data_IF_482832312264
#
_entry.id   IF_482832312264
#
_cell.length_a   1.000
_cell.length_b   1.000
_cell.length_c   1.000
_cell.angle_alpha   90.00
_cell.angle_beta   90.00
_cell.angle_gamma   90.00
#
_symmetry.space_group_name_H-M   'P 1'
#
loop_
_entity.id
_entity.type
_entity.pdbx_description
1 polymer ?
#
# COMPACT_ATOMS: atom_id res chain seq x y z
N UNK A 1 -14.69 -46.26 11.66
CA UNK A 1 -13.89 -46.46 13.16
C UNK A 1 -14.10 -47.79 13.47
N UNK A 2 -13.59 -48.86 14.45
CA UNK A 2 -13.75 -49.76 14.98
C UNK A 2 -15.49 -49.91 15.73
N UNK A 3 -15.88 -51.05 15.84
CA UNK A 3 -16.77 -50.73 17.23
C UNK A 3 -16.03 -51.19 18.56
N UNK A 4 -15.13 -51.75 18.52
CA UNK A 4 -14.69 -51.87 19.38
C UNK A 4 -13.93 -50.70 19.89
N UNK A 5 -14.37 -50.16 21.46
CA UNK A 5 -13.33 -49.14 22.32
C UNK A 5 -12.49 -49.26 21.99
N UNK A 6 -10.80 -48.25 21.63
CA UNK A 6 -10.07 -47.70 21.65
C UNK A 6 -9.14 -49.14 20.49
N UNK A 7 -9.88 -50.08 19.82
CA UNK A 7 -9.23 -50.22 18.81
C UNK A 7 -9.57 -49.68 17.31
N UNK A 8 -7.99 -49.87 16.31
CA UNK A 8 -8.13 -48.21 15.63
C UNK A 8 -7.79 -49.68 14.49
N UNK A 9 -8.81 -49.20 13.11
CA UNK A 9 -8.50 -49.79 12.16
C UNK A 9 -7.99 -48.71 11.13
N UNK A 10 -7.51 -47.91 11.08
CA UNK A 10 -7.01 -47.04 10.29
C UNK A 10 -5.83 -46.32 11.05
N UNK A 11 -4.79 -45.75 10.46
CA UNK A 11 -4.05 -45.03 10.81
C UNK A 11 -4.44 -43.03 10.77
N UNK A 12 -4.66 -43.04 11.65
CA UNK A 12 -5.97 -41.22 11.81
C UNK A 12 -5.09 -40.33 13.11
N UNK A 13 -5.68 -39.46 12.48
CA UNK A 13 -4.57 -37.87 13.76
C UNK A 13 -6.05 -37.24 14.46
N UNK A 14 -5.98 -36.78 15.19
CA UNK A 14 -6.47 -35.70 16.50
C UNK A 14 -6.67 -34.65 16.00
N UNK A 15 -7.97 -33.59 14.98
CA UNK A 15 -8.27 -32.83 13.82
C UNK A 15 -9.50 -32.05 15.07
N UNK A 16 -9.85 -32.60 16.28
CA UNK A 16 -10.67 -32.12 16.98
C UNK A 16 -10.75 -30.61 17.18
N UNK A 17 -11.66 -29.48 17.03
CA UNK A 17 -12.16 -28.66 17.66
C UNK A 17 -12.41 -28.63 19.07
N UNK A 18 -11.58 -27.83 19.48
CA UNK A 18 -12.32 -28.05 21.02
C UNK A 18 -13.67 -26.95 21.71
N UNK A 19 -14.29 -27.73 22.39
CA UNK A 19 -15.49 -26.52 22.98
C UNK A 19 -15.75 -24.75 22.78
N UNK A 20 -14.20 -24.75 23.53
CA UNK A 20 -13.90 -23.52 23.75
C UNK A 20 -13.53 -22.74 22.56
N UNK A 21 -12.89 -22.96 21.62
CA UNK A 21 -12.78 -22.52 19.98
C UNK A 21 -13.97 -22.49 19.41
N UNK A 22 -14.74 -23.48 19.66
CA UNK A 22 -16.63 -23.78 19.25
C UNK A 22 -16.95 -22.47 19.80
N UNK A 23 -16.89 -22.16 21.05
CA UNK A 23 -17.99 -20.89 21.71
C UNK A 23 -17.45 -19.81 21.14
N UNK A 24 -16.01 -19.07 21.01
CA UNK A 24 -15.45 -18.39 20.23
C UNK A 24 -16.26 -18.71 18.73
N UNK A 25 -16.04 -18.94 18.06
CA UNK A 25 -16.66 -19.28 16.82
C UNK A 25 -18.05 -18.98 16.28
N UNK A 26 -19.01 -19.23 17.91
CA UNK A 26 -20.33 -19.32 17.38
C UNK A 26 -20.76 -17.71 17.75
N UNK A 27 -19.65 -16.86 19.00
CA UNK A 27 -20.30 -15.53 18.78
C UNK A 27 -19.93 -15.22 17.46
N UNK A 28 -18.63 -15.27 17.26
CA UNK A 28 -18.01 -14.22 15.86
C UNK A 28 -19.08 -14.69 14.46
N UNK A 29 -19.94 -15.93 14.35
CA UNK A 29 -21.22 -16.54 13.75
C UNK A 29 -22.33 -15.84 13.95
N UNK A 30 -22.79 -15.73 15.12
CA UNK A 30 -23.79 -14.53 15.27
C UNK A 30 -23.79 -12.85 15.40
N UNK A 31 -22.67 -12.88 15.32
CA UNK A 31 -22.19 -10.94 14.79
C UNK A 31 -21.63 -10.66 12.97
N UNK A 32 -21.99 -12.55 12.43
CA UNK A 32 -21.16 -12.19 11.34
C UNK A 32 -21.68 -10.65 10.39
N UNK A 33 -22.55 -10.11 10.32
CA UNK A 33 -23.23 -9.08 9.78
C UNK A 33 -22.47 -8.02 9.91
N UNK A 34 -22.35 -7.67 11.30
CA UNK A 34 -21.52 -6.55 11.74
C UNK A 34 -19.98 -6.39 11.63
N UNK A 35 -19.49 -7.48 11.66
CA UNK A 35 -18.14 -7.69 11.32
C UNK A 35 -18.22 -7.73 10.06
N UNK A 36 -18.64 -7.73 8.75
CA UNK A 36 -18.43 -7.99 7.65
C UNK A 36 -18.51 -6.32 7.15
N UNK A 37 -19.58 -5.83 7.84
CA UNK A 37 -20.12 -4.37 7.68
C UNK A 37 -18.91 -3.68 7.67
N UNK A 38 -18.22 -3.68 9.16
CA UNK A 38 -16.60 -3.09 9.41
C UNK A 38 -16.03 -2.55 8.47
N UNK A 39 -15.53 -4.36 8.20
CA UNK A 39 -14.64 -4.84 6.77
C UNK A 39 -14.93 -4.35 6.09
N UNK A 40 -16.29 -4.46 5.11
CA UNK A 40 -16.24 -3.33 3.61
C UNK A 40 -16.56 -1.38 4.40
N UNK A 41 -16.79 -1.42 4.86
CA UNK A 41 -16.16 0.28 5.55
C UNK A 41 -14.64 0.83 5.09
N UNK A 42 -14.16 -0.27 5.80
CA UNK A 42 -12.41 -0.02 5.27
C UNK A 42 -11.80 -0.01 4.33
N UNK A 43 -12.81 -1.47 3.52
CA UNK A 43 -12.06 -1.64 2.14
C UNK A 43 -12.57 -0.01 0.90
N UNK A 44 -13.93 -0.06 1.10
CA UNK A 44 -14.90 0.95 0.31
C UNK A 44 -13.91 2.63 0.89
N UNK A 45 -13.36 2.24 2.05
CA UNK A 45 -12.26 3.81 2.21
C UNK A 45 -11.53 3.76 1.38
N UNK A 46 -10.69 2.70 1.31
CA UNK A 46 -9.54 2.36 0.54
C UNK A 46 -9.53 2.43 -0.81
N UNK A 47 -10.60 1.97 -1.38
CA UNK A 47 -10.98 2.10 -2.69
C UNK A 47 -11.06 3.83 -3.32
N UNK A 48 -11.42 4.53 -2.43
CA UNK A 48 -11.59 5.97 -2.67
C UNK A 48 -10.74 6.07 -2.09
N UNK A 49 -9.55 6.15 -1.53
CA UNK A 49 -8.41 6.68 -1.12
C UNK A 49 -7.17 6.35 -2.39
N UNK A 50 -7.56 5.25 -3.23
CA UNK A 50 -6.60 4.73 -4.33
C UNK A 50 -7.62 5.32 -5.83
N UNK A 51 -8.22 5.79 -5.57
CA UNK A 51 -9.11 5.60 -7.27
C UNK A 51 -8.07 6.78 -8.21
N UNK A 52 -7.33 7.73 -7.39
CA UNK A 52 -6.74 9.01 -8.36
C UNK A 52 -5.20 8.34 -8.75
N UNK A 53 -4.92 6.62 -8.34
CA UNK A 53 -3.63 6.06 -8.61
C UNK A 53 -4.42 4.50 -9.36
N UNK A 54 -5.78 4.36 -9.44
CA UNK A 54 -6.01 3.62 -10.21
C UNK A 54 -6.74 4.34 -11.72
N UNK A 55 -7.28 4.98 -11.77
CA UNK A 55 -7.41 5.88 -12.96
C UNK A 55 -6.06 6.15 -14.02
N UNK A 56 -4.61 6.02 -13.34
CA UNK A 56 -3.65 6.54 -14.59
C UNK A 56 -3.24 5.01 -14.22
N UNK A 57 -3.70 4.25 -13.80
CA UNK A 57 -2.80 2.59 -14.17
C UNK A 57 -1.49 2.96 -13.24
N UNK A 58 -1.69 3.41 -11.94
CA UNK A 58 -0.03 3.39 -11.11
C UNK A 58 -0.48 2.02 -10.29
N UNK A 59 -1.49 2.05 -9.37
CA UNK A 59 -1.95 0.91 -9.02
C UNK A 59 -2.80 0.21 -8.99
N UNK A 60 -3.22 -1.33 -8.89
CA UNK A 60 -4.33 -2.24 -9.24
C UNK A 60 -4.95 -2.51 -8.01
N UNK A 61 -5.87 -2.73 -8.26
CA UNK A 61 -6.58 -3.04 -6.95
C UNK A 61 -7.30 -4.81 -7.36
N UNK A 62 -8.28 -5.69 -6.79
CA UNK A 62 -8.61 -6.32 -7.12
C UNK A 62 -10.30 -6.18 -7.87
N UNK A 63 -10.46 -6.98 -8.77
CA UNK A 63 -11.53 -6.72 -9.36
C UNK A 63 -12.45 -7.68 -9.10
N UNK A 64 -14.18 -6.93 -9.00
CA UNK A 64 -15.25 -7.61 -8.73
C UNK A 64 -15.51 -8.24 -9.83
N UNK A 65 -15.62 -9.27 -9.64
CA UNK A 65 -16.18 -10.35 -11.02
C UNK A 65 -17.75 -9.92 -10.76
N UNK A 66 -18.12 -10.25 -11.89
CA UNK A 66 -20.35 -10.27 -12.08
C UNK A 66 -20.52 -11.75 -11.01
N UNK A 67 -21.66 -11.64 -10.50
CA UNK A 67 -22.33 -12.16 -9.75
C UNK A 67 -21.52 -13.03 -8.42
N UNK A 68 -19.92 -12.18 -8.05
CA UNK A 68 -19.08 -12.51 -7.00
C UNK A 68 -19.09 -11.15 -5.95
N UNK A 69 -19.27 -11.71 -4.35
CA UNK A 69 -18.64 -10.24 -3.46
C UNK A 69 -17.73 -10.84 -2.84
N UNK A 70 -16.69 -9.94 -2.90
CA UNK A 70 -15.19 -10.56 -2.46
C UNK A 70 -15.11 -10.02 -1.02
N UNK A 71 -14.27 -11.08 -0.21
CA UNK A 71 -14.19 -11.71 0.94
C UNK A 71 -13.41 -10.08 1.85
N UNK A 72 -13.62 -9.57 2.68
CA UNK A 72 -13.15 -8.64 2.92
C UNK A 72 -12.05 -9.02 3.68
N UNK A 73 -10.86 -10.55 3.40
CA UNK A 73 -9.96 -10.57 4.84
C UNK A 73 -8.64 -9.88 4.65
N UNK A 74 -8.13 -9.25 3.90
CA UNK A 74 -6.86 -8.07 3.85
C UNK A 74 -6.84 -7.44 2.61
N UNK A 75 -6.82 -5.74 2.05
CA UNK A 75 -6.92 -5.16 1.87
C UNK A 75 -5.12 -5.15 0.74
N UNK A 76 -5.44 -6.08 -1.21
CA UNK A 76 -3.98 -6.04 -1.12
C UNK A 76 -4.11 -5.23 -2.45
N UNK A 77 -3.21 -4.14 -2.60
CA UNK A 77 -2.35 -3.30 -3.48
C UNK A 77 -1.66 -3.76 -4.38
N UNK A 78 -1.94 -4.02 -6.22
CA UNK A 78 -0.80 -4.20 -6.92
C UNK A 78 -0.03 -2.73 -7.11
N UNK A 79 1.44 -2.29 -7.03
CA UNK A 79 1.66 -1.30 -7.57
C UNK A 79 3.40 -1.87 -8.66
N UNK A 80 2.97 -1.34 -9.93
CA UNK A 80 3.81 -1.77 -10.81
C UNK A 80 5.03 -1.61 -10.95
N UNK A 81 6.03 -2.75 -11.12
CA UNK A 81 7.17 -2.34 -11.71
C UNK A 81 8.26 -2.08 -9.91
N UNK A 82 7.44 -2.56 -8.95
CA UNK A 82 7.79 -2.72 -7.47
C UNK A 82 9.37 -3.05 -7.15
N UNK A 83 9.63 -2.42 -6.71
CA UNK A 83 11.32 -2.83 -5.88
C UNK A 83 11.12 -4.28 -5.29
N UNK A 84 12.47 -4.61 -4.77
CA UNK A 84 12.35 -6.00 -3.96
C UNK A 84 11.45 -5.93 -2.55
N UNK A 85 11.02 -7.45 -2.27
CA UNK A 85 10.26 -7.43 -0.54
C UNK A 85 10.79 -7.04 -0.15
N UNK A 86 12.22 -6.98 0.40
CA UNK A 86 13.35 -6.48 1.35
C UNK A 86 13.01 -5.10 1.37
N UNK A 87 13.43 -4.33 0.60
CA UNK A 87 13.06 -2.79 -0.13
C UNK A 87 11.86 -1.92 0.28
N UNK A 88 10.80 -2.82 0.30
CA UNK A 88 9.68 -2.26 -0.23
C UNK A 88 9.34 -2.57 1.46
N UNK A 89 9.14 -3.81 2.13
CA UNK A 89 8.83 -3.63 3.75
C UNK A 89 10.29 -3.01 4.53
N UNK A 90 11.33 -2.41 3.90
CA UNK A 90 12.41 -1.61 5.16
C UNK A 90 11.50 -0.16 4.56
N UNK A 91 11.12 0.02 3.60
CA UNK A 91 10.63 1.45 2.98
C UNK A 91 9.11 1.67 4.08
N UNK A 92 8.34 0.59 3.96
CA UNK A 92 7.20 0.76 4.43
C UNK A 92 7.50 0.87 6.67
N UNK A 93 8.26 0.16 6.63
CA UNK A 93 8.38 -0.03 8.21
C UNK A 93 8.66 1.16 8.36
N UNK A 94 10.30 1.42 7.91
CA UNK A 94 10.48 3.09 7.95
C UNK A 94 9.92 4.57 8.57
N UNK A 95 8.43 3.87 7.96
CA UNK A 95 7.18 5.39 8.05
C UNK A 95 6.41 4.44 8.76
N UNK A 96 6.50 3.41 9.63
CA UNK A 96 5.83 2.48 11.10
C UNK A 96 4.37 2.21 10.36
N UNK A 97 4.52 1.66 9.20
CA UNK A 97 3.23 0.47 8.53
C UNK A 97 3.71 -0.92 8.41
N UNK A 98 2.48 -1.74 8.80
CA UNK A 98 3.53 -2.90 8.92
C UNK A 98 2.39 -3.76 7.55
N UNK A 99 3.35 -4.54 6.74
CA UNK A 99 2.65 -5.22 5.48
C UNK A 99 3.43 -6.27 5.51
N UNK A 100 2.60 -6.62 4.32
CA UNK A 100 2.81 -8.38 4.18
C UNK A 100 3.36 -8.46 2.45
N UNK A 101 4.42 -8.77 1.96
CA UNK A 101 4.25 -9.48 0.99
C UNK A 101 3.26 -10.58 0.05
N UNK A 102 2.96 -10.14 -1.06
CA UNK A 102 1.94 -11.53 -1.65
C UNK A 102 2.63 -13.03 -1.18
N UNK A 103 1.86 -13.64 -1.55
CA UNK A 103 2.42 -15.33 -1.45
C UNK A 103 3.51 -15.56 -2.42
N UNK A 104 4.71 -16.55 -1.80
CA UNK A 104 5.44 -16.51 -2.40
C UNK A 104 5.17 -17.95 -3.17
N UNK A 105 5.58 -17.71 -4.78
CA UNK A 105 5.44 -19.02 -5.68
C UNK A 105 5.55 -20.34 -4.72
N UNK A 106 5.42 -21.46 -4.72
CA UNK A 106 5.32 -22.32 -4.38
C UNK A 106 6.80 -23.31 -4.26
N UNK A 107 7.44 -23.08 -5.13
CA UNK A 107 8.76 -23.77 -5.08
C UNK A 107 9.97 -22.87 -4.85
N UNK A 108 9.40 -21.55 -4.18
CA UNK A 108 10.09 -20.81 -3.56
C UNK A 108 10.42 -21.59 -2.05
N UNK A 109 9.82 -22.29 -1.43
CA UNK A 109 10.17 -23.03 -0.48
C UNK A 109 10.62 -24.26 -0.40
N UNK A 110 11.41 -24.42 0.74
CA UNK A 110 12.79 -24.95 0.46
C UNK A 110 12.57 -26.80 0.11
N UNK A 111 10.97 -27.13 0.94
CA UNK A 111 10.66 -28.57 0.93
C UNK A 111 10.01 -28.69 -0.33
N UNK A 112 9.86 -27.98 -1.25
CA UNK A 112 8.92 -27.94 -2.44
C UNK A 112 9.89 -26.93 -3.86
N UNK A 113 11.10 -27.15 -3.25
CA UNK A 113 12.21 -26.27 -4.34
C UNK A 113 11.90 -27.53 -5.60
N UNK A 114 12.32 -28.56 -5.53
CA UNK A 114 11.81 -29.70 -6.69
C UNK A 114 11.15 -29.23 -7.62
N UNK A 115 9.59 -29.03 -7.22
CA UNK A 115 8.61 -28.70 -7.96
C UNK A 115 8.85 -27.49 -8.65
N UNK A 116 8.18 -28.08 -10.35
CA UNK A 116 8.40 -27.01 -11.35
C UNK A 116 7.10 -26.36 -11.66
N UNK A 117 7.87 -25.02 -11.31
CA UNK A 117 7.02 -23.57 -11.86
C UNK A 117 7.24 -22.83 -12.95
N UNK A 118 5.72 -23.31 -13.85
CA UNK A 118 5.84 -22.59 -15.05
C UNK A 118 5.19 -21.24 -15.06
N UNK A 119 4.54 -20.49 -13.77
CA UNK A 119 3.79 -19.58 -13.22
C UNK A 119 4.91 -18.19 -13.63
N UNK A 120 5.47 -17.66 -14.27
CA UNK A 120 5.98 -16.31 -14.21
C UNK A 120 5.30 -15.23 -13.24
N UNK A 121 3.61 -15.44 -13.39
CA UNK A 121 3.10 -14.66 -12.95
C UNK A 121 2.88 -13.99 -11.45
N UNK A 122 3.09 -15.63 -10.68
CA UNK A 122 3.45 -15.78 -9.29
C UNK A 122 4.73 -15.35 -8.73
N UNK A 123 5.79 -15.12 -9.58
CA UNK A 123 7.08 -14.43 -9.42
C UNK A 123 6.51 -13.23 -8.98
N UNK A 124 5.75 -12.21 -10.43
CA UNK A 124 5.33 -10.85 -10.54
C UNK A 124 4.49 -10.31 -9.77
N UNK A 125 3.29 -10.97 -9.10
CA UNK A 125 2.57 -10.72 -8.39
C UNK A 125 3.07 -10.44 -6.65
N UNK A 126 3.72 -12.01 -6.39
CA UNK A 126 4.77 -11.90 -5.04
C UNK A 126 5.55 -10.60 -4.68
N UNK A 127 6.20 -9.70 -5.79
CA UNK A 127 6.66 -8.95 -5.75
C UNK A 127 5.97 -7.58 -6.37
N UNK A 128 4.58 -7.57 -6.46
CA UNK A 128 4.09 -6.15 -6.84
C UNK A 128 3.03 -6.02 -5.63
N UNK A 129 2.51 -6.97 -5.38
CA UNK A 129 1.41 -7.07 -4.67
C UNK A 129 1.65 -7.38 -2.84
N UNK A 130 1.24 -5.93 -2.33
CA UNK A 130 1.25 -5.53 -1.27
C UNK A 130 0.25 -5.90 -0.27
N UNK A 131 0.00 -6.84 1.10
CA UNK A 131 -1.17 -6.70 1.92
C UNK A 131 -0.86 -5.42 2.44
N UNK A 132 -2.28 -4.87 2.76
CA UNK A 132 -1.76 -3.28 3.45
C UNK A 132 -2.38 -3.56 5.06
N UNK A 133 -2.24 -2.66 6.21
CA UNK A 133 -3.30 -2.47 7.24
C UNK A 133 -4.59 -2.65 7.06
N UNK A 134 -5.71 -3.46 7.44
CA UNK A 134 -6.85 -3.55 7.08
C UNK A 134 -7.67 -4.39 8.50
N UNK A 135 -6.95 -4.43 9.42
CA UNK A 135 -7.49 -4.65 10.72
C UNK A 135 -8.64 -4.15 11.12
N UNK A 136 -9.99 -4.82 12.05
CA UNK A 136 -11.30 -4.37 12.00
C UNK A 136 -10.98 -2.75 12.89
N UNK A 137 -9.52 -2.34 14.01
CA UNK A 137 -9.67 -1.36 14.66
C UNK A 137 -8.84 -0.61 13.72
N UNK A 138 -8.69 -0.49 12.33
CA UNK A 138 -7.92 0.67 11.68
C UNK A 138 -9.11 1.94 11.62
N UNK A 139 -8.00 3.19 12.01
CA UNK A 139 -8.86 4.19 11.97
C UNK A 139 -8.76 4.83 10.25
N UNK A 140 -9.89 5.53 10.15
CA UNK A 140 -9.56 6.53 8.64
C UNK A 140 -8.19 7.55 8.77
N UNK A 141 -7.79 7.65 9.85
CA UNK A 141 -6.57 8.58 9.66
C UNK A 141 -5.39 7.41 9.40
N UNK A 142 -5.62 6.46 9.90
CA UNK A 142 -4.35 5.46 9.81
C UNK A 142 -4.35 5.08 8.14
N UNK A 143 -5.00 4.78 7.55
CA UNK A 143 -6.17 4.51 6.71
C UNK A 143 -4.95 5.52 5.29
N UNK A 144 -5.80 6.78 5.58
CA UNK A 144 -4.99 7.74 5.17
C UNK A 144 -3.45 7.64 4.96
N UNK A 145 -2.53 7.77 6.12
CA UNK A 145 -1.85 7.48 6.27
C UNK A 145 -0.85 6.32 5.33
N UNK A 146 -1.89 5.19 5.50
CA UNK A 146 -1.07 4.18 4.58
C UNK A 146 -1.26 5.06 3.27
N UNK A 147 -1.93 5.45 2.66
CA UNK A 147 -2.64 5.51 1.23
C UNK A 147 -1.25 6.52 0.77
N UNK A 148 -1.22 7.77 1.62
CA UNK A 148 0.16 8.81 1.33
C UNK A 148 1.23 8.12 1.11
N UNK A 149 2.09 6.82 2.44
CA UNK A 149 3.00 6.18 1.98
C UNK A 149 2.98 5.71 0.76
N UNK A 150 2.16 4.81 0.22
CA UNK A 150 1.97 4.59 -1.02
C UNK A 150 2.45 5.49 -2.21
N UNK A 151 1.42 6.71 -2.28
CA UNK A 151 1.57 7.63 -2.76
C UNK A 151 3.30 8.30 -2.98
N UNK A 152 4.18 7.96 -1.63
CA UNK A 152 5.50 8.54 -1.51
C UNK A 152 6.15 7.52 -2.32
N UNK A 153 5.77 5.83 -1.80
CA UNK A 153 6.45 5.11 -2.25
C UNK A 153 6.78 5.03 -3.76
N UNK A 154 5.65 5.09 -4.44
CA UNK A 154 5.51 5.29 -6.17
C UNK A 154 6.73 6.21 -6.73
N UNK A 155 6.42 7.40 -6.11
CA UNK A 155 7.15 8.28 -6.62
C UNK A 155 8.89 7.61 -6.10
N UNK A 156 9.29 7.19 -5.25
CA UNK A 156 10.39 6.60 -4.78
C UNK A 156 11.08 5.36 -5.84
N UNK A 157 10.06 4.28 -6.20
CA UNK A 157 10.31 3.39 -7.05
C UNK A 157 10.49 3.86 -8.57
N UNK A 158 10.37 5.59 -8.65
CA UNK A 158 10.73 6.26 -9.88
C UNK A 158 12.04 7.26 -9.31
N UNK A 159 12.70 6.88 -8.82
CA UNK A 159 13.86 7.39 -8.08
C UNK A 159 13.87 8.88 -7.99
N UNK A 160 12.52 9.07 -7.41
CA UNK A 160 12.41 10.44 -6.93
C UNK A 160 12.44 10.76 -5.62
N UNK A 161 13.25 11.63 -5.58
CA UNK A 161 13.45 12.25 -4.02
C UNK A 161 12.13 12.87 -3.80
N UNK A 162 11.90 12.59 -2.60
CA UNK A 162 10.24 14.00 -1.90
C UNK A 162 11.40 14.38 -0.73
N UNK A 163 11.30 15.97 -0.61
CA UNK A 163 11.54 16.77 0.39
C UNK A 163 10.23 17.12 1.10
N UNK A 164 9.78 16.75 2.17
CA UNK A 164 8.74 17.39 2.97
C UNK A 164 9.31 18.62 3.26
N UNK A 165 8.59 20.05 3.27
CA UNK A 165 8.74 21.41 3.44
C UNK A 165 8.12 21.31 4.95
N UNK A 166 9.38 22.13 5.53
CA UNK A 166 8.88 22.39 7.06
C UNK A 166 9.54 24.30 7.46
N UNK A 167 8.81 24.17 8.21
CA UNK A 167 9.59 25.46 9.42
C UNK A 167 11.31 25.65 8.93
N UNK A 168 11.59 24.44 9.67
CA UNK A 168 12.84 24.55 9.92
C UNK A 168 13.74 24.21 7.97
N UNK A 169 13.59 23.85 7.14
CA UNK A 169 13.94 23.64 5.95
C UNK A 169 13.21 24.92 4.86
N UNK A 170 12.61 25.51 5.01
CA UNK A 170 11.42 25.96 3.84
C UNK A 170 12.34 27.15 3.08
N UNK A 171 13.31 27.68 4.06
CA UNK A 171 13.64 29.45 4.04
C UNK A 171 15.13 28.80 2.89
N UNK A 172 15.73 27.51 3.28
CA UNK A 172 16.97 26.89 2.50
C UNK A 172 16.51 26.55 1.46
N UNK A 173 15.52 25.98 0.91
CA UNK A 173 15.23 25.33 -0.35
C UNK A 173 14.13 26.43 -0.95
N UNK A 174 14.08 26.98 -0.63
CA UNK A 174 12.84 28.48 -1.27
C UNK A 174 14.65 29.47 -2.37
N UNK A 175 15.40 29.56 -1.28
CA UNK A 175 16.53 30.57 -1.53
C UNK A 175 17.39 29.57 -2.60
N UNK A 176 17.49 28.03 -2.87
CA UNK A 176 18.16 27.68 -3.43
C UNK A 176 17.33 28.21 -4.86
N UNK A 177 15.74 27.04 -4.00
CA UNK A 177 15.38 27.66 -5.93
C UNK A 177 15.06 28.68 -6.77
N UNK A 178 14.94 29.64 -5.83
CA UNK A 178 14.93 31.10 -6.55
C UNK A 178 16.35 31.66 -7.35
N UNK A 179 17.34 31.07 -6.29
CA UNK A 179 19.11 31.42 -7.22
C UNK A 179 19.60 30.42 -8.53
N UNK A 180 18.25 29.35 -8.21
CA UNK A 180 18.43 28.82 -9.86
C UNK A 180 17.59 29.12 -11.19
N UNK A 181 16.80 29.86 -10.76
CA UNK A 181 15.73 30.49 -11.97
C UNK A 181 16.43 31.94 -12.85
N UNK A 182 16.48 30.83 -14.31
CA UNK A 182 17.07 31.77 -14.70
C UNK A 182 15.93 32.86 -15.96
N UNK A 183 16.02 33.62 -16.36
CA UNK A 183 15.03 33.69 -17.65
C UNK A 183 14.07 33.57 -18.48
N UNK A 184 14.62 31.84 -18.72
CA UNK A 184 14.27 31.29 -19.80
C UNK A 184 13.04 30.25 -19.69
N UNK A 185 12.26 30.20 -18.32
CA UNK A 185 10.91 29.89 -17.92
C UNK A 185 10.29 30.01 -16.46
N UNK A 186 10.73 31.08 -15.39
CA UNK A 186 9.57 31.50 -14.82
C UNK A 186 9.68 32.85 -14.62
N UNK A 187 9.83 34.11 -15.81
CA UNK A 187 9.96 35.51 -15.47
C UNK A 187 8.68 35.88 -14.20
N UNK A 188 7.95 34.64 -13.50
CA UNK A 188 6.78 35.66 -12.65
C UNK A 188 7.91 35.64 -11.27
N UNK A 189 8.58 34.44 -11.13
CA UNK A 189 9.14 34.57 -9.43
C UNK A 189 10.80 35.19 -9.07
N UNK A 190 11.18 36.15 -10.06
CA UNK A 190 12.21 36.67 -10.27
C UNK A 190 12.69 37.58 -8.83
N UNK A 191 11.36 38.90 -8.62
CA UNK A 191 10.63 39.45 -8.20
C UNK A 191 10.09 39.31 -7.00
N UNK A 192 9.94 38.31 -6.52
CA UNK A 192 8.93 38.24 -5.25
C UNK A 192 9.51 37.51 -4.21
N UNK A 193 9.45 37.34 -2.83
CA UNK A 193 9.51 36.88 -1.75
C UNK A 193 9.47 35.42 -1.47
N UNK A 194 10.14 34.87 -0.30
CA UNK A 194 9.84 33.72 -0.16
C UNK A 194 8.32 33.39 0.00
N UNK A 195 7.79 34.21 0.78
CA UNK A 195 6.12 34.16 1.24
C UNK A 195 5.77 33.35 0.04
N UNK A 196 5.92 34.13 -1.03
CA UNK A 196 4.70 33.76 -1.96
C UNK A 196 4.76 32.33 -2.54
N UNK A 197 6.07 31.59 -2.21
CA UNK A 197 6.34 30.40 -2.97
C UNK A 197 5.36 29.35 -2.29
N UNK A 198 4.73 29.82 -1.51
CA UNK A 198 3.90 28.58 -0.16
C UNK A 198 2.96 28.34 -0.76
N UNK A 199 2.58 28.81 -1.67
CA UNK A 199 0.72 28.92 -2.67
C UNK A 199 1.35 28.39 -4.26
N UNK A 200 2.72 28.20 -4.28
CA UNK A 200 3.56 27.85 -5.85
C UNK A 200 4.45 26.66 -5.83
N UNK A 201 3.81 25.98 -5.25
CA UNK A 201 4.80 24.21 -4.34
C UNK A 201 4.49 23.29 -5.65
N UNK A 202 3.53 23.47 -6.44
CA UNK A 202 3.24 22.57 -7.68
C UNK A 202 4.48 23.16 -8.64
N UNK A 203 4.71 24.39 -8.51
CA UNK A 203 6.03 25.02 -9.51
C UNK A 203 7.07 24.80 -9.17
N UNK A 204 7.58 24.45 -7.73
CA UNK A 204 8.67 23.79 -7.20
C UNK A 204 9.00 22.70 -7.76
N UNK A 205 7.75 21.42 -7.58
CA UNK A 205 8.16 20.24 -7.45
C UNK A 205 8.42 19.92 -9.22
N UNK A 206 8.35 20.57 -10.24
CA UNK A 206 8.17 20.84 -11.79
C UNK A 206 9.52 21.17 -12.23
N UNK A 207 10.45 22.15 -11.61
CA UNK A 207 11.74 22.63 -11.76
C UNK A 207 12.87 21.56 -11.63
N UNK A 208 13.18 20.78 -10.80
CA UNK A 208 14.02 19.71 -10.44
C UNK A 208 14.21 18.15 -11.11
N UNK A 209 12.92 18.12 -11.87
CA UNK A 209 12.41 16.89 -12.38
C UNK A 209 12.77 15.34 -11.42
N UNK A 210 13.82 15.54 -10.55
CA UNK A 210 14.13 13.87 -9.69
C UNK A 210 13.90 14.44 -8.21
N UNK A 211 13.47 15.43 -8.03
CA UNK A 211 13.48 16.24 -6.59
C UNK A 211 12.14 16.99 -6.24
N UNK A 212 10.98 16.54 -5.49
CA UNK A 212 9.63 16.98 -5.48
C UNK A 212 9.53 17.40 -4.08
N UNK A 213 9.66 18.60 -4.03
CA UNK A 213 9.45 19.51 -2.82
C UNK A 213 7.83 19.29 -2.53
N UNK A 214 7.05 18.99 -1.38
CA UNK A 214 5.85 19.05 -0.89
C UNK A 214 5.91 19.66 0.41
N UNK A 215 4.23 20.70 0.95
CA UNK A 215 4.23 21.01 1.60
C UNK A 215 2.48 20.61 2.33
N UNK A 216 2.36 19.89 0.73
CA UNK A 216 0.98 18.77 1.31
C UNK A 216 0.93 17.56 0.22
N UNK A 217 0.90 16.64 0.54
CA UNK A 217 0.62 15.00 0.07
C UNK A 217 -0.36 15.30 -1.11
N UNK A 218 -1.92 16.01 -1.06
CA UNK A 218 -2.58 16.26 -2.12
C UNK A 218 -1.50 16.52 -3.54
N UNK A 219 -0.20 16.94 -3.49
CA UNK A 219 0.37 18.12 -4.45
C UNK A 219 1.09 16.74 -5.51
N UNK A 220 1.19 15.61 -4.75
CA UNK A 220 1.74 14.22 -5.16
C UNK A 220 0.92 13.50 -6.09
N UNK A 221 -0.19 13.40 -5.91
CA UNK A 221 -1.23 13.73 -6.89
C UNK A 221 -1.37 13.95 -8.59
N UNK A 222 -1.16 14.89 -8.45
CA UNK A 222 -0.86 15.74 -9.50
C UNK A 222 0.22 15.75 -10.57
N UNK A 223 1.39 15.46 -9.50
CA UNK A 223 2.94 14.91 -10.27
C UNK A 223 2.75 13.40 -10.79
N UNK A 224 2.36 12.86 -10.29
CA UNK A 224 2.12 11.36 -10.30
C UNK A 224 1.26 10.95 -11.55
N UNK A 225 0.10 11.69 -11.54
CA UNK A 225 -0.34 11.81 -13.39
C UNK A 225 0.21 12.44 -14.42
N UNK A 226 1.75 12.71 -14.08
CA UNK A 226 2.05 14.30 -15.27
C UNK A 226 2.97 13.10 -16.06
N UNK A 227 3.53 11.87 -15.31
CA UNK A 227 4.25 11.22 -15.77
C UNK A 227 3.96 9.68 -16.17
#
# INVERSE_FOLDING_TARGET
MSDIKYLHCLHAYNYRMTNVQAALLYEQLIDIEHILENKYKIFDNYDKLFEDLISPGKVTIYKKEKDTVNSPWIYAVRILNNKTIEETNHYFKANDIDIRPFFYPINAHKHLETIENKDEVSYIFNREIIMIPSSPTITAKEQQKVADVIYKFILYIQDIEIIDVNHLNRTSIYNNFLSKITNCHFRYFRNRTIECLDNHITTLALYDKKIVYILDIRILIMLINIG
#
